data_IF_657206188622
#
_entry.id   IF_657206188622
#
_cell.length_a   1.000
_cell.length_b   1.000
_cell.length_c   1.000
_cell.angle_alpha   90.00
_cell.angle_beta   90.00
_cell.angle_gamma   90.00
#
_symmetry.space_group_name_H-M   'P 1'
#
loop_
_entity.id
_entity.type
_entity.pdbx_description
1 polymer ?
#
# COMPACT_ATOMS: atom_id res chain seq x y z
N UNK A 1 -21.63 -26.33 12.64
CA UNK A 1 -21.97 -25.83 11.45
C UNK A 1 -23.14 -25.16 11.38
N UNK A 2 -23.24 -23.92 12.21
CA UNK A 2 -24.32 -23.05 12.81
C UNK A 2 -23.84 -21.35 12.01
N UNK A 3 -22.87 -21.25 11.35
CA UNK A 3 -22.28 -20.14 10.87
C UNK A 3 -23.03 -20.26 9.16
N UNK A 4 -23.44 -20.97 8.76
CA UNK A 4 -23.92 -20.85 7.89
C UNK A 4 -25.60 -20.64 7.52
N UNK A 5 -26.60 -20.47 8.49
CA UNK A 5 -27.49 -19.89 8.66
C UNK A 5 -28.22 -18.55 8.22
N UNK A 6 -27.14 -17.51 8.49
CA UNK A 6 -27.53 -16.64 8.50
C UNK A 6 -26.79 -16.10 7.47
N UNK A 7 -27.13 -15.31 6.68
CA UNK A 7 -26.52 -15.15 4.83
C UNK A 7 -25.43 -13.91 5.46
N UNK A 8 -24.34 -13.27 4.62
CA UNK A 8 -23.41 -12.41 4.83
C UNK A 8 -24.44 -10.79 5.32
N UNK A 9 -23.65 -10.03 6.41
CA UNK A 9 -24.12 -9.26 7.14
C UNK A 9 -23.72 -8.03 6.20
N UNK A 10 -24.73 -7.17 5.69
CA UNK A 10 -25.10 -5.94 5.39
C UNK A 10 -24.16 -4.98 5.54
N UNK A 11 -23.33 -4.08 4.46
CA UNK A 11 -22.44 -3.06 4.68
C UNK A 11 -22.79 -2.08 3.55
N UNK A 12 -22.62 -0.86 3.85
CA UNK A 12 -22.66 0.14 2.77
C UNK A 12 -21.59 0.49 2.63
N UNK A 13 -20.58 1.06 1.37
CA UNK A 13 -20.24 1.38 0.86
C UNK A 13 -19.37 2.21 1.78
N UNK A 14 -20.45 3.28 2.37
CA UNK A 14 -19.72 4.63 3.05
C UNK A 14 -19.10 4.07 4.22
N UNK A 15 -19.45 2.97 5.13
CA UNK A 15 -18.84 2.47 5.85
C UNK A 15 -17.71 1.62 5.81
N UNK A 16 -17.82 0.75 4.79
CA UNK A 16 -16.99 -0.36 4.31
C UNK A 16 -15.59 0.67 3.59
N UNK A 17 -15.51 2.09 3.27
CA UNK A 17 -14.39 3.39 2.47
C UNK A 17 -13.59 3.20 4.08
N UNK A 18 -14.68 4.23 5.19
CA UNK A 18 -14.04 4.56 6.22
C UNK A 18 -13.55 3.38 6.70
N UNK A 19 -13.71 2.16 6.97
CA UNK A 19 -12.55 1.19 7.69
C UNK A 19 -11.79 1.05 6.74
N UNK A 20 -11.94 1.00 5.81
CA UNK A 20 -10.81 0.75 4.71
C UNK A 20 -10.09 1.86 4.75
N UNK A 21 -9.95 3.09 4.56
CA UNK A 21 -8.73 3.69 4.87
C UNK A 21 -8.65 4.28 6.23
N UNK A 22 -9.88 4.14 7.75
CA UNK A 22 -8.80 4.24 8.54
C UNK A 22 -7.54 3.15 8.92
N UNK A 23 -8.06 1.78 8.53
CA UNK A 23 -7.09 0.51 8.48
C UNK A 23 -5.61 1.29 8.19
N UNK A 24 -5.87 1.65 6.29
CA UNK A 24 -4.59 2.05 5.61
C UNK A 24 -3.87 3.39 6.94
N UNK A 25 -4.27 4.08 7.34
CA UNK A 25 -3.90 5.30 8.27
C UNK A 25 -3.26 4.56 9.03
N UNK A 26 -4.09 3.47 10.24
CA UNK A 26 -3.44 2.97 11.25
C UNK A 26 -2.45 2.00 11.07
N UNK A 27 -2.37 0.85 10.23
CA UNK A 27 -1.19 0.37 9.76
C UNK A 27 -0.12 0.74 9.06
N UNK A 28 -0.51 2.15 8.80
CA UNK A 28 1.21 2.98 8.16
C UNK A 28 1.62 3.31 9.77
N UNK A 29 0.74 4.24 10.23
CA UNK A 29 1.24 5.00 11.60
C UNK A 29 2.03 3.84 12.39
N UNK A 30 1.50 2.50 12.69
CA UNK A 30 1.98 1.70 13.32
C UNK A 30 3.11 0.70 13.09
N UNK A 31 3.47 0.84 11.54
CA UNK A 31 3.73 -0.50 10.79
C UNK A 31 5.26 0.49 10.33
N UNK A 32 5.33 1.79 9.65
CA UNK A 32 6.15 2.19 9.40
C UNK A 32 7.70 2.41 10.21
N UNK A 33 7.88 3.09 11.10
CA UNK A 33 8.76 2.56 12.53
C UNK A 33 9.59 1.04 12.32
N UNK A 34 8.72 0.12 12.02
CA UNK A 34 9.09 -0.99 11.54
C UNK A 34 9.67 -1.45 10.08
N UNK A 35 9.56 -0.55 9.27
CA UNK A 35 9.72 -0.58 7.55
C UNK A 35 10.92 0.46 8.22
N UNK A 36 11.32 1.44 8.54
CA UNK A 36 11.98 2.63 8.79
C UNK A 36 13.54 1.84 9.35
N UNK A 37 13.11 1.02 10.39
CA UNK A 37 14.25 0.25 10.93
C UNK A 37 15.00 -0.64 10.41
N UNK A 38 13.70 -1.31 9.45
CA UNK A 38 14.49 -2.70 8.63
C UNK A 38 15.03 -2.26 7.75
N UNK A 39 14.66 -0.98 7.00
CA UNK A 39 15.97 -0.19 6.25
C UNK A 39 17.02 -0.10 6.50
N UNK A 40 16.91 0.82 8.18
CA UNK A 40 18.21 1.50 8.35
C UNK A 40 19.23 0.73 8.75
N UNK A 41 19.18 -0.60 9.41
CA UNK A 41 19.73 -1.47 9.61
C UNK A 41 19.82 -2.79 8.47
N UNK A 42 19.50 -2.49 7.28
CA UNK A 42 19.82 -3.65 6.84
C UNK A 42 21.32 -3.56 6.39
N UNK A 43 22.28 -4.63 6.50
CA UNK A 43 23.58 -5.01 6.51
C UNK A 43 23.94 -4.93 4.57
N UNK A 44 22.91 -5.37 4.40
CA UNK A 44 23.47 -5.18 2.57
C UNK A 44 23.27 -3.74 2.07
N UNK A 45 22.70 -2.47 2.38
CA UNK A 45 23.37 -1.16 2.27
C UNK A 45 24.70 -1.27 2.48
N UNK A 46 25.44 -0.55 2.05
CA UNK A 46 27.15 0.44 1.70
C UNK A 46 27.10 0.96 3.12
N UNK A 47 25.60 2.05 2.88
CA UNK A 47 25.51 3.06 4.12
C UNK A 47 24.45 3.10 4.47
N UNK A 48 23.62 3.80 6.07
CA UNK A 48 22.66 3.66 6.39
C UNK A 48 21.75 4.78 5.52
N UNK A 49 20.45 4.42 5.10
CA UNK A 49 19.57 5.60 4.60
C UNK A 49 19.23 6.52 5.24
N UNK A 50 19.29 6.24 6.82
CA UNK A 50 19.07 7.30 7.42
C UNK A 50 17.66 7.78 7.58
N UNK A 51 16.29 6.53 7.26
CA UNK A 51 14.99 7.09 7.20
C UNK A 51 14.60 7.47 8.67
N UNK A 52 13.71 8.72 8.89
CA UNK A 52 12.97 9.27 9.72
C UNK A 52 11.53 8.30 9.81
N UNK A 53 11.51 7.44 11.28
CA UNK A 53 9.98 7.46 11.39
C UNK A 53 9.24 8.14 11.43
N UNK A 54 9.21 9.59 10.90
CA UNK A 54 7.90 10.68 10.74
C UNK A 54 8.04 10.87 9.51
N UNK A 55 8.81 10.32 8.69
CA UNK A 55 8.96 10.61 6.99
C UNK A 55 7.94 9.58 6.38
N UNK A 56 7.06 9.50 6.86
CA UNK A 56 5.60 7.84 6.24
C UNK A 56 4.93 8.90 4.66
N UNK A 57 4.61 10.03 4.89
CA UNK A 57 3.91 10.46 4.08
C UNK A 57 3.54 9.65 2.57
N UNK A 58 5.20 9.15 1.93
CA UNK A 58 5.33 8.97 1.05
C UNK A 58 4.67 7.41 0.79
N UNK A 59 5.48 6.64 1.88
CA UNK A 59 5.21 5.63 2.71
C UNK A 59 3.41 5.01 2.46
N UNK A 60 2.76 6.16 3.21
CA UNK A 60 1.15 6.03 3.51
C UNK A 60 0.36 6.34 2.13
N UNK A 61 1.21 6.59 1.19
CA UNK A 61 0.88 7.19 -0.39
C UNK A 61 0.86 5.96 -1.05
N UNK A 62 1.97 5.26 -0.97
CA UNK A 62 2.15 3.92 -1.15
C UNK A 62 1.09 2.65 -0.86
N UNK A 63 1.25 2.53 0.36
CA UNK A 63 -0.01 1.66 1.04
C UNK A 63 -1.06 2.04 0.57
N UNK A 64 -1.72 3.56 0.43
CA UNK A 64 -2.83 3.33 -0.38
C UNK A 64 -3.38 3.00 -1.23
N UNK A 65 -2.11 3.28 -2.40
CA UNK A 65 -2.18 3.01 -3.72
C UNK A 65 -2.30 1.56 -3.94
N UNK A 66 -1.39 0.44 -3.89
CA UNK A 66 -1.43 -0.17 -3.85
C UNK A 66 -2.48 -0.83 -3.37
N UNK A 67 -3.15 -0.76 -2.19
CA UNK A 67 -4.75 -1.27 -1.10
C UNK A 67 -6.09 -1.07 -2.24
N UNK A 68 -5.98 0.84 -3.02
CA UNK A 68 -6.80 0.99 -4.24
C UNK A 68 -6.13 -0.33 -5.67
N UNK A 69 -5.25 -0.39 -5.76
CA UNK A 69 -5.28 -1.75 -6.93
C UNK A 69 -5.69 -3.17 -6.72
N UNK A 70 -5.47 -3.29 -5.21
CA UNK A 70 -6.03 -4.40 -4.82
C UNK A 70 -7.34 -4.64 -4.71
N UNK A 71 -8.40 -3.27 -4.32
CA UNK A 71 -9.86 -3.09 -4.31
C UNK A 71 -10.81 -2.92 -5.48
N UNK A 72 -9.65 -2.55 -7.06
CA UNK A 72 -10.04 -2.82 -8.23
C UNK A 72 -10.02 -3.90 -8.45
N UNK A 73 -9.23 -4.95 -8.15
CA UNK A 73 -9.39 -6.45 -8.33
C UNK A 73 -10.34 -7.35 -7.41
N UNK A 74 -10.68 -6.86 -6.44
CA UNK A 74 -11.44 -7.27 -5.35
C UNK A 74 -12.94 -7.50 -5.80
N UNK A 75 -13.21 -6.01 -6.23
CA UNK A 75 -14.49 -5.64 -6.38
C UNK A 75 -14.98 -5.50 -7.92
N UNK A 76 -16.85 -5.73 -7.99
CA UNK A 76 -17.00 -5.73 -9.45
C UNK A 76 -17.00 -4.72 -10.12
N UNK A 77 -17.70 -4.20 -11.35
CA UNK A 77 -17.09 -2.94 -11.94
C UNK A 77 -18.34 -2.24 -11.11
N UNK A 78 -18.35 -0.73 -10.90
CA UNK A 78 -19.46 0.29 -10.66
C UNK A 78 -19.23 0.31 -9.22
N UNK A 79 -18.87 -0.97 -8.16
CA UNK A 79 -18.81 -0.51 -7.10
C UNK A 79 -17.33 -0.25 -6.77
N UNK A 80 -16.41 -1.13 -7.38
CA UNK A 80 -14.95 -0.28 -7.50
C UNK A 80 -14.73 1.03 -7.49
N UNK A 81 -15.68 1.65 -8.30
CA UNK A 81 -15.20 2.88 -8.70
C UNK A 81 -16.15 3.97 -7.73
N UNK A 82 -16.91 3.42 -7.19
CA UNK A 82 -17.81 4.23 -5.82
C UNK A 82 -17.12 3.96 -4.34
N UNK A 83 -16.54 2.77 -4.44
CA UNK A 83 -15.51 2.47 -3.06
C UNK A 83 -13.85 3.41 -3.51
N UNK A 84 -13.55 3.70 -4.70
CA UNK A 84 -12.50 4.74 -4.98
C UNK A 84 -12.65 5.76 -4.63
N UNK A 85 -13.74 6.39 -5.37
CA UNK A 85 -14.27 7.82 -4.94
C UNK A 85 -14.31 7.90 -3.57
N UNK A 86 -15.16 7.46 -2.25
CA UNK A 86 -15.24 7.60 -1.44
C UNK A 86 -14.18 7.00 -0.14
N UNK A 87 -13.17 6.54 -1.00
CA UNK A 87 -12.20 6.64 -0.04
C UNK A 87 -11.27 7.32 -0.45
N UNK A 88 -10.60 7.93 -1.68
CA UNK A 88 -9.88 9.19 -1.90
C UNK A 88 -10.42 10.49 -1.11
N UNK A 89 -11.66 10.64 -1.10
CA UNK A 89 -12.04 11.76 -0.33
C UNK A 89 -12.02 11.94 1.38
N UNK A 90 -12.06 10.50 1.65
CA UNK A 90 -12.06 10.48 3.27
C UNK A 90 -10.74 9.96 3.54
N UNK A 91 -9.43 9.66 2.68
CA UNK A 91 -8.34 9.87 2.87
C UNK A 91 -7.84 11.52 2.82
N UNK A 92 -8.26 11.89 2.01
CA UNK A 92 -8.27 12.99 1.58
C UNK A 92 -8.20 14.17 3.09
N UNK A 93 -9.52 14.20 3.53
CA UNK A 93 -10.11 14.68 4.58
C UNK A 93 -8.95 14.13 5.21
N UNK A 94 -8.86 13.08 5.90
CA UNK A 94 -8.09 12.57 7.12
C UNK A 94 -6.97 12.87 7.39
N UNK A 95 -5.69 13.56 5.99
CA UNK A 95 -4.75 13.64 5.59
C UNK A 95 -4.51 15.23 5.52
N UNK A 96 -6.25 15.83 5.92
CA UNK A 96 -6.27 17.38 5.52
C UNK A 96 -5.55 18.10 3.79
N UNK A 97 -5.26 16.87 2.95
CA UNK A 97 -5.35 16.90 1.37
C UNK A 97 -6.60 17.35 0.56
N UNK A 98 -6.28 18.13 -0.54
CA UNK A 98 -7.45 18.21 -1.64
C UNK A 98 -7.55 17.18 -2.77
N UNK A 99 -9.12 16.52 -2.48
CA UNK A 99 -9.25 15.04 -3.11
C UNK A 99 -8.56 14.92 -4.76
N UNK A 100 -8.74 16.04 -5.18
CA UNK A 100 -8.22 16.72 -6.46
C UNK A 100 -6.65 15.85 -6.55
N UNK A 101 -5.71 16.43 -5.80
CA UNK A 101 -4.25 15.84 -5.69
C UNK A 101 -4.19 14.44 -5.26
N UNK A 102 -4.78 14.15 -4.09
CA UNK A 102 -4.42 13.00 -3.72
C UNK A 102 -5.21 12.02 -4.44
N UNK A 103 -6.06 12.07 -5.59
CA UNK A 103 -6.51 11.25 -7.11
C UNK A 103 -5.72 11.22 -7.76
N UNK A 104 -4.68 12.80 -8.36
CA UNK A 104 -3.58 12.97 -9.26
C UNK A 104 -2.25 11.87 -8.54
N UNK A 105 -1.96 11.76 -7.16
CA UNK A 105 -0.67 11.47 -6.75
C UNK A 105 -1.30 9.84 -6.77
N UNK A 106 -2.33 9.06 -6.26
CA UNK A 106 -2.63 8.27 -6.55
C UNK A 106 -2.66 7.55 -7.78
N UNK A 107 -2.86 8.33 -9.36
CA UNK A 107 -2.78 7.69 -10.43
C UNK A 107 -1.65 7.70 -10.59
N UNK A 108 -0.51 8.36 -10.59
CA UNK A 108 0.29 8.81 -10.99
C UNK A 108 1.61 7.87 -10.14
N UNK A 109 1.44 7.40 -9.11
CA UNK A 109 1.87 6.10 -8.24
C UNK A 109 1.73 5.30 -8.88
N UNK A 110 0.16 4.76 -9.26
CA UNK A 110 -0.32 3.58 -9.67
C UNK A 110 0.14 3.03 -10.86
N UNK A 111 0.43 3.92 -12.02
CA UNK A 111 1.33 3.96 -13.37
C UNK A 111 2.76 3.68 -13.12
N UNK A 112 3.51 4.46 -12.37
CA UNK A 112 4.52 4.14 -12.16
C UNK A 112 4.75 2.74 -11.25
N UNK A 113 4.04 2.32 -10.26
CA UNK A 113 4.57 1.00 -9.74
C UNK A 113 3.81 0.00 -10.59
N UNK A 114 3.17 0.18 -11.66
CA UNK A 114 2.52 -0.76 -12.46
C UNK A 114 3.51 -1.29 -13.54
N UNK A 115 4.31 0.16 -14.14
CA UNK A 115 5.71 -0.05 -14.87
C UNK A 115 6.81 -0.97 -14.25
N UNK A 116 6.85 -0.39 -12.97
CA UNK A 116 7.81 -1.03 -12.15
C UNK A 116 7.69 -2.28 -11.70
N UNK A 117 6.71 -2.69 -11.61
CA UNK A 117 6.16 -4.36 -11.14
C UNK A 117 6.20 -5.56 -12.44
N UNK A 118 6.36 -4.44 -13.75
CA UNK A 118 6.20 -5.69 -14.98
C UNK A 118 7.29 -6.58 -15.09
N UNK A 119 6.98 -7.77 -15.42
CA UNK A 119 6.01 -8.62 -16.01
C UNK A 119 4.45 -8.73 -14.70
N UNK A 120 5.63 -8.73 -13.28
CA UNK A 120 4.94 -8.91 -12.10
C UNK A 120 3.51 -8.16 -11.53
N UNK A 121 2.39 -8.72 -11.23
CA UNK A 121 1.27 -7.68 -10.72
C UNK A 121 1.51 -8.25 -9.05
N UNK A 122 2.23 -8.67 -8.65
CA UNK A 122 2.47 -8.66 -6.88
C UNK A 122 2.60 -7.25 -6.27
N UNK A 123 1.41 -7.32 -5.71
CA UNK A 123 1.55 -5.61 -5.17
C UNK A 123 2.69 -5.35 -4.15
N UNK A 124 3.13 -6.34 -3.08
CA UNK A 124 4.33 -6.17 -2.16
C UNK A 124 5.29 -6.07 -2.95
N UNK A 125 5.27 -6.82 -4.12
CA UNK A 125 6.57 -6.61 -4.93
C UNK A 125 6.73 -5.06 -5.40
N UNK A 126 5.49 -4.82 -6.09
CA UNK A 126 5.64 -3.07 -6.54
C UNK A 126 5.53 -1.97 -5.63
N UNK A 127 5.40 -2.36 -4.32
CA UNK A 127 5.20 -1.43 -3.28
C UNK A 127 6.96 -1.25 -3.05
N UNK A 128 7.00 -2.68 -2.33
CA UNK A 128 8.60 -2.57 -2.29
C UNK A 128 9.99 -1.88 -3.65
N UNK A 129 9.91 -1.63 -4.59
CA UNK A 129 10.43 -1.15 -5.72
C UNK A 129 9.81 0.37 -5.75
N UNK A 130 8.61 0.59 -5.17
CA UNK A 130 8.21 2.24 -5.46
C UNK A 130 8.80 2.49 -3.60
N UNK A 131 8.99 1.90 -2.27
CA UNK A 131 9.72 2.54 -1.85
C UNK A 131 10.78 2.96 -1.94
N UNK A 132 11.66 2.19 -2.92
CA UNK A 132 13.23 2.07 -3.30
C UNK A 132 13.39 3.20 -4.09
N UNK A 133 12.30 3.92 -5.13
CA UNK A 133 12.09 4.86 -5.66
C UNK A 133 11.82 6.22 -4.72
N UNK A 134 11.22 6.03 -4.04
CA UNK A 134 10.48 7.12 -3.23
C UNK A 134 11.25 7.73 -2.67
N UNK A 135 12.16 7.08 -1.87
CA UNK A 135 12.89 7.31 -0.95
C UNK A 135 14.32 7.37 -1.20
N UNK A 136 14.62 6.94 -2.59
CA UNK A 136 16.17 6.98 -3.05
C UNK A 136 16.66 6.01 -2.56
N UNK A 137 16.25 4.94 -2.19
CA UNK A 137 17.42 3.73 -1.71
C UNK A 137 18.36 3.02 -2.32
N UNK A 138 17.75 3.49 -3.75
CA UNK A 138 19.35 2.76 -4.64
C UNK A 138 20.48 3.53 -4.37
N UNK A 139 20.99 4.59 -3.90
CA UNK A 139 22.32 5.03 -3.51
C UNK A 139 22.64 4.51 -2.63
N UNK A 140 22.30 3.68 -1.59
CA UNK A 140 22.78 3.36 -0.76
C UNK A 140 22.97 1.62 -0.28
N UNK A 141 22.91 1.07 -1.84
CA UNK A 141 23.35 -0.19 -2.27
C UNK A 141 24.45 -0.26 -2.84
N UNK A 142 25.27 -1.38 -3.14
CA UNK A 142 26.79 -1.68 -3.94
C UNK A 142 26.60 -1.44 -5.26
N UNK A 143 27.92 -1.49 -5.84
CA UNK A 143 27.89 -0.43 -7.24
C UNK A 143 26.67 -1.80 -8.31
N UNK A 144 26.58 -2.63 -7.75
CA UNK A 144 25.86 -3.62 -9.05
C UNK A 144 24.25 -3.05 -8.90
N UNK A 145 23.92 -3.55 -7.78
CA UNK A 145 22.32 -2.96 -7.80
C UNK A 145 21.78 -1.83 -7.78
N UNK A 146 23.26 -0.88 -7.60
CA UNK A 146 22.54 0.71 -8.08
C UNK A 146 22.81 1.20 -8.86
N UNK A 147 23.96 0.66 -10.54
CA UNK A 147 24.20 0.77 -11.33
C UNK A 147 23.24 -0.05 -12.32
N UNK A 148 22.28 -1.19 -11.73
CA UNK A 148 21.21 -1.46 -12.87
C UNK A 148 19.80 -0.99 -11.91
N UNK A 149 19.79 -0.15 -11.01
CA UNK A 149 18.22 0.62 -10.63
C UNK A 149 17.59 -0.75 -10.37
N UNK A 150 18.19 -1.53 -9.52
CA UNK A 150 17.40 -2.84 -8.88
C UNK A 150 17.44 -2.79 -7.43
N UNK A 151 16.35 -3.11 -6.70
CA UNK A 151 16.75 -4.04 -5.21
C UNK A 151 17.42 -4.70 -5.09
N UNK A 152 18.52 -4.77 -3.83
CA UNK A 152 19.01 -6.05 -3.62
C UNK A 152 18.34 -6.96 -3.37
N UNK A 153 18.00 -8.40 -3.20
CA UNK A 153 17.15 -9.16 -3.19
C UNK A 153 16.69 -9.51 -1.74
N UNK A 154 17.86 -9.67 -1.12
CA UNK A 154 17.53 -9.78 0.18
C UNK A 154 16.67 -8.95 0.51
N UNK A 155 16.96 -7.62 0.78
CA UNK A 155 16.30 -6.46 1.43
C UNK A 155 14.83 -6.41 0.68
N UNK A 156 14.77 -6.69 0.13
CA UNK A 156 13.52 -6.67 -0.98
C UNK A 156 12.49 -7.71 -0.21
N UNK A 157 13.40 -9.00 -0.40
CA UNK A 157 12.12 -10.18 0.20
C UNK A 157 11.96 -9.91 1.62
N UNK A 158 12.54 -9.22 2.80
CA UNK A 158 12.17 -8.63 3.94
C UNK A 158 11.45 -7.73 4.13
N UNK A 159 11.37 -6.64 3.42
CA UNK A 159 10.61 -5.47 2.42
C UNK A 159 9.02 -6.44 2.19
N UNK A 160 8.91 -7.27 1.72
CA UNK A 160 7.99 -8.10 1.30
C UNK A 160 6.55 -8.77 1.81
N UNK A 161 8.24 -9.43 3.09
CA UNK A 161 7.00 -9.97 3.94
C UNK A 161 6.10 -8.49 4.90
N UNK A 162 6.73 -7.96 5.46
CA UNK A 162 6.83 -6.87 5.83
C UNK A 162 5.34 -6.08 5.62
N UNK A 163 5.65 -5.87 4.18
CA UNK A 163 4.77 -5.37 3.11
C UNK A 163 3.21 -6.18 3.36
N UNK A 164 3.28 -6.99 3.29
CA UNK A 164 2.40 -7.83 3.17
C UNK A 164 0.93 -7.27 4.08
N UNK A 165 1.73 -6.91 5.30
CA UNK A 165 0.57 -6.53 6.86
C UNK A 165 -0.36 -5.35 6.81
N UNK A 166 0.15 -4.78 5.36
CA UNK A 166 0.03 -3.39 4.72
C UNK A 166 -1.36 -3.38 4.22
N UNK A 167 -1.49 -4.74 3.55
CA UNK A 167 -2.80 -4.92 2.70
C UNK A 167 -3.86 -5.42 3.05
N UNK A 168 -5.38 -4.17 2.90
CA UNK A 168 -5.97 -5.13 3.25
C UNK A 168 -6.90 -6.10 2.81
N UNK A 169 -7.47 -6.83 3.77
CA UNK A 169 -8.02 -8.23 3.59
C UNK A 169 -9.61 -8.25 2.75
N UNK A 170 -9.45 -8.08 1.21
CA UNK A 170 -10.34 -7.99 1.12
C UNK A 170 -11.05 -9.41 0.66
N UNK A 171 -10.50 -10.52 1.19
CA UNK A 171 -11.37 -11.80 0.72
C UNK A 171 -11.92 -11.96 2.11
N UNK A 172 -11.58 -11.49 3.43
CA UNK A 172 -12.44 -11.87 4.52
C UNK A 172 -14.14 -10.66 4.22
N UNK A 173 -13.47 -9.14 4.11
CA UNK A 173 -14.61 -8.52 3.70
C UNK A 173 -15.55 -9.18 2.67
N UNK A 174 -15.28 -9.91 1.71
CA UNK A 174 -16.19 -10.62 0.95
C UNK A 174 -16.77 -11.70 1.11
N UNK A 175 -16.44 -12.46 2.11
CA UNK A 175 -16.94 -14.08 2.62
C UNK A 175 -18.01 -13.28 3.76
N UNK A 176 -17.52 -12.41 4.43
CA UNK A 176 -18.13 -12.00 5.73
C UNK A 176 -19.62 -10.66 5.34
N UNK A 177 -18.89 -10.18 4.17
CA UNK A 177 -20.24 -8.83 4.40
C UNK A 177 -20.68 -9.26 2.20
N UNK A 178 -22.04 -8.54 2.54
CA UNK A 178 -22.29 -8.10 1.15
C UNK A 178 -22.78 -6.61 1.02
N UNK A 179 -21.66 -6.25 0.34
CA UNK A 179 -21.51 -4.65 0.15
C UNK A 179 -23.41 -3.81 -0.82
N UNK A 180 -23.58 -2.66 -0.33
CA UNK A 180 -25.28 -2.76 -0.67
C UNK A 180 -25.62 -1.61 -0.05
#
# INVERSE_FOLDING_TARGET
MISTLFGRKRITEEKLANVFVNSVLETCSDGFPLVAAELNEAPEFEECPGLSEEDDARFLLIVLTANLMEMHRALGPGTDKRMHALSISKFAQATGQGCTDVEQAVRALSDRMSRLNAPSKNSVYAMGKAVFLEYDLYRFQDEYFRGTRSPNPIVLKRLNALFSYFLFNWTEVMEQYRIG
#
